data_IF_841832655016
#
_entry.id   IF_841832655016
#
_cell.length_a   1.000
_cell.length_b   1.000
_cell.length_c   1.000
_cell.angle_alpha   90.00
_cell.angle_beta   90.00
_cell.angle_gamma   90.00
#
_symmetry.space_group_name_H-M   'P 1'
#
loop_
_entity.id
_entity.type
_entity.pdbx_description
1 polymer ?
#
# COMPACT_ATOMS: atom_id res chain seq x y z
N UNK A 1 10.74 27.20 -17.90
CA UNK A 1 10.59 25.88 -17.04
C UNK A 1 9.12 25.49 -16.82
N UNK A 2 9.10 23.90 -16.78
CA UNK A 2 7.17 23.84 -17.02
C UNK A 2 6.81 23.39 -15.07
N UNK A 3 5.67 23.97 -15.01
CA UNK A 3 4.81 23.45 -13.88
C UNK A 3 4.22 22.46 -13.73
N UNK A 4 4.30 21.28 -13.11
CA UNK A 4 3.85 20.33 -13.25
C UNK A 4 2.97 20.20 -11.68
N UNK A 5 1.33 19.90 -11.92
CA UNK A 5 0.19 19.51 -11.14
C UNK A 5 -0.13 18.58 -10.52
N UNK A 6 -0.19 18.12 -9.18
CA UNK A 6 -0.49 16.88 -9.00
C UNK A 6 -2.10 16.81 -8.25
N UNK A 7 -3.12 16.45 -9.28
CA UNK A 7 -4.21 15.49 -8.46
C UNK A 7 -4.53 14.44 -7.51
N UNK A 8 -4.97 14.76 -6.10
CA UNK A 8 -5.41 14.08 -5.10
C UNK A 8 -6.79 12.99 -5.28
N UNK A 9 -7.43 13.17 -6.57
CA UNK A 9 -8.34 12.88 -6.43
C UNK A 9 -8.31 11.79 -7.85
N UNK A 10 -7.21 11.78 -8.58
CA UNK A 10 -7.18 11.39 -9.82
C UNK A 10 -5.68 9.80 -9.84
N UNK A 11 -5.21 10.25 -8.52
CA UNK A 11 -3.74 10.26 -8.18
C UNK A 11 -2.59 10.17 -9.39
N UNK A 12 -2.60 11.18 -9.71
CA UNK A 12 -1.86 11.24 -11.22
C UNK A 12 -1.33 13.00 -11.19
N UNK A 13 -0.23 12.73 -11.87
CA UNK A 13 0.58 14.16 -12.13
C UNK A 13 0.39 14.67 -13.57
N UNK A 14 0.46 16.01 -13.76
CA UNK A 14 -0.32 16.59 -14.83
C UNK A 14 1.03 17.82 -15.09
N UNK A 15 1.33 17.63 -16.48
CA UNK A 15 2.13 18.72 -17.16
C UNK A 15 1.42 20.22 -17.06
N UNK A 16 2.14 21.21 -17.47
CA UNK A 16 1.65 22.43 -17.83
C UNK A 16 0.65 22.73 -18.38
N UNK A 17 0.13 21.97 -19.86
CA UNK A 17 -1.09 21.51 -20.56
C UNK A 17 -2.20 20.78 -20.11
N UNK A 18 -1.97 20.20 -18.65
CA UNK A 18 -3.11 19.80 -18.04
C UNK A 18 -3.11 18.34 -18.28
N UNK A 19 -2.16 17.65 -19.08
CA UNK A 19 -1.84 16.30 -19.88
C UNK A 19 -1.18 15.48 -18.92
N UNK A 20 -1.77 14.50 -18.20
CA UNK A 20 -1.43 13.05 -17.25
C UNK A 20 0.06 13.17 -17.96
N UNK A 21 0.72 13.10 -17.03
CA UNK A 21 2.48 12.79 -17.23
C UNK A 21 2.27 10.93 -17.40
N UNK A 22 2.69 10.60 -18.40
CA UNK A 22 2.66 9.17 -18.32
C UNK A 22 3.36 8.62 -17.47
N UNK A 23 3.18 7.47 -16.88
CA UNK A 23 4.02 6.77 -16.21
C UNK A 23 5.02 6.21 -16.77
N UNK A 24 6.31 6.21 -16.95
CA UNK A 24 7.13 4.62 -17.73
C UNK A 24 6.73 3.56 -16.48
N UNK A 25 5.59 2.79 -16.83
CA UNK A 25 5.68 1.17 -16.15
C UNK A 25 6.97 0.35 -17.14
N UNK A 26 7.56 0.16 -16.86
CA UNK A 26 8.60 -0.95 -17.38
C UNK A 26 7.26 -2.00 -18.10
N UNK A 27 6.87 -1.63 -19.60
CA UNK A 27 6.63 -2.56 -20.65
C UNK A 27 7.71 -3.52 -20.79
N UNK A 28 7.59 -4.55 -20.46
CA UNK A 28 8.68 -5.61 -20.39
C UNK A 28 8.73 -6.06 -21.70
N UNK A 29 10.13 -6.06 -22.39
CA UNK A 29 10.18 -6.68 -23.53
C UNK A 29 9.67 -7.56 -24.17
N UNK A 30 8.94 -6.43 -25.17
CA UNK A 30 7.94 -7.37 -26.39
C UNK A 30 8.25 -6.80 -27.70
N UNK A 31 9.25 -6.34 -27.98
CA UNK A 31 9.72 -6.21 -29.64
C UNK A 31 9.00 -7.06 -30.51
N UNK A 32 7.76 -7.11 -31.14
CA UNK A 32 8.14 -8.34 -32.11
C UNK A 32 7.21 -7.30 -33.36
N UNK A 33 8.33 -6.87 -34.51
CA UNK A 33 8.00 -6.26 -35.80
C UNK A 33 7.02 -5.77 -36.43
N UNK A 34 7.56 -4.61 -36.87
CA UNK A 34 6.40 -4.46 -38.09
C UNK A 34 7.23 -3.76 -39.07
N UNK A 35 7.74 -4.25 -39.95
CA UNK A 35 8.15 -3.64 -41.57
C UNK A 35 7.54 -4.49 -42.60
N UNK A 36 7.49 -3.90 -43.96
CA UNK A 36 5.96 -4.31 -44.92
C UNK A 36 7.39 -4.49 -46.05
N UNK A 37 6.06 -5.76 -46.46
CA UNK A 37 6.79 -7.01 -47.57
C UNK A 37 7.39 -5.92 -49.36
N UNK A 38 7.90 -7.11 -50.02
CA UNK A 38 7.55 -6.91 -51.54
C UNK A 38 7.79 -8.48 -52.41
N UNK A 39 6.76 -8.69 -53.20
CA UNK A 39 7.04 -9.76 -53.86
C UNK A 39 7.42 -10.92 -54.28
N UNK A 40 6.79 -11.60 -54.72
CA UNK A 40 7.33 -13.05 -56.10
C UNK A 40 7.31 -14.07 -55.81
N UNK A 41 7.16 -15.19 -56.44
CA UNK A 41 7.81 -16.40 -56.43
C UNK A 41 7.02 -17.71 -56.59
N UNK A 42 5.95 -17.75 -57.94
CA UNK A 42 5.52 -19.08 -58.14
C UNK A 42 5.85 -20.51 -58.28
N UNK A 43 5.22 -21.09 -57.42
CA UNK A 43 5.31 -22.74 -57.74
C UNK A 43 4.40 -23.64 -56.46
N UNK A 44 3.45 -24.01 -57.68
CA UNK A 44 2.19 -25.12 -57.21
C UNK A 44 2.91 -26.26 -57.24
N UNK A 45 2.60 -27.21 -56.11
CA UNK A 45 3.15 -28.75 -55.90
C UNK A 45 1.98 -28.91 -54.98
N UNK A 46 1.43 -30.02 -55.32
CA UNK A 46 0.38 -30.97 -54.40
C UNK A 46 1.27 -31.62 -53.57
N UNK A 47 1.14 -31.32 -52.29
CA UNK A 47 1.27 -32.43 -51.37
C UNK A 47 0.02 -32.48 -50.69
N UNK A 48 -0.30 -33.59 -50.62
CA UNK A 48 -1.21 -34.35 -49.71
C UNK A 48 -2.25 -33.93 -48.58
N UNK A 49 -3.05 -33.88 -48.49
CA UNK A 49 -4.05 -34.21 -47.29
C UNK A 49 -4.02 -35.15 -46.54
N UNK A 50 -3.43 -35.15 -45.29
CA UNK A 50 -3.88 -35.68 -43.92
C UNK A 50 -2.65 -34.75 -43.05
N UNK A 51 -3.01 -34.28 -41.71
CA UNK A 51 -2.19 -33.74 -40.67
C UNK A 51 -3.41 -33.50 -39.83
N UNK A 52 -4.66 -33.94 -39.39
CA UNK A 52 -5.30 -33.40 -38.24
C UNK A 52 -4.28 -33.72 -37.14
N UNK A 53 -4.46 -32.81 -36.00
CA UNK A 53 -4.15 -32.53 -34.94
C UNK A 53 -3.27 -30.98 -34.19
N UNK A 54 -4.35 -30.57 -33.15
CA UNK A 54 -4.14 -29.63 -32.57
C UNK A 54 -4.24 -28.19 -32.93
N UNK A 55 -5.29 -28.23 -33.51
CA UNK A 55 -6.08 -26.36 -33.17
C UNK A 55 -6.69 -26.88 -31.98
N UNK A 56 -6.72 -27.16 -30.53
CA UNK A 56 -7.58 -27.52 -29.94
C UNK A 56 -8.58 -26.49 -29.00
N UNK A 57 -9.54 -26.60 -29.45
CA UNK A 57 -11.22 -26.23 -29.45
C UNK A 57 -11.17 -25.00 -28.44
N UNK A 58 -11.26 -24.02 -29.80
CA UNK A 58 -11.40 -22.42 -29.28
C UNK A 58 -12.84 -22.17 -28.80
N UNK A 59 -13.44 -23.41 -28.42
CA UNK A 59 -15.18 -23.16 -27.83
C UNK A 59 -14.85 -23.72 -26.70
N UNK A 60 -14.32 -23.55 -25.37
CA UNK A 60 -14.67 -23.92 -23.90
C UNK A 60 -16.04 -22.72 -23.88
N UNK A 61 -17.66 -24.22 -23.98
CA UNK A 61 -18.40 -23.91 -23.71
C UNK A 61 -18.47 -23.00 -22.34
N UNK A 62 -19.00 -21.63 -22.33
CA UNK A 62 -19.30 -21.50 -21.09
C UNK A 62 -20.85 -21.69 -20.41
N UNK A 63 -20.67 -22.79 -19.80
CA UNK A 63 -21.65 -23.93 -19.44
C UNK A 63 -22.37 -23.35 -18.23
N UNK A 64 -21.66 -23.26 -17.02
CA UNK A 64 -21.63 -22.83 -16.10
C UNK A 64 -21.68 -21.41 -15.82
N UNK A 65 -21.94 -21.14 -14.53
CA UNK A 65 -22.19 -19.88 -14.03
C UNK A 65 -21.34 -19.19 -13.71
N UNK A 66 -20.33 -20.40 -12.65
CA UNK A 66 -18.91 -19.90 -12.86
C UNK A 66 -17.89 -20.05 -14.03
N UNK A 67 -18.12 -19.57 -15.09
CA UNK A 67 -17.20 -19.73 -16.24
C UNK A 67 -17.23 -18.11 -16.47
N UNK A 68 -18.62 -17.23 -15.83
CA UNK A 68 -18.80 -15.74 -16.06
C UNK A 68 -17.67 -15.03 -15.47
N UNK A 69 -17.72 -15.42 -13.94
CA UNK A 69 -16.78 -14.92 -12.83
C UNK A 69 -15.87 -13.51 -13.56
N UNK A 70 -14.85 -14.57 -14.43
CA UNK A 70 -13.44 -13.67 -15.29
C UNK A 70 -13.74 -12.20 -16.01
N UNK A 71 -15.38 -12.05 -16.71
CA UNK A 71 -15.50 -11.21 -16.82
C UNK A 71 -16.24 -9.98 -16.44
N UNK A 72 -16.38 -10.10 -14.86
CA UNK A 72 -17.02 -9.18 -13.86
C UNK A 72 -15.49 -8.48 -13.84
N UNK A 73 -16.04 -7.14 -14.03
CA UNK A 73 -15.05 -6.16 -13.73
C UNK A 73 -15.23 -6.25 -11.40
N UNK A 74 -14.04 -5.24 -11.07
CA UNK A 74 -14.16 -5.05 -9.63
C UNK A 74 -15.32 -4.52 -9.29
N UNK A 75 -16.35 -3.64 -9.80
CA UNK A 75 -17.21 -2.53 -9.35
C UNK A 75 -17.99 -3.93 -9.90
N UNK A 76 -18.41 -4.79 -10.76
CA UNK A 76 -19.76 -5.57 -10.97
C UNK A 76 -19.58 -7.08 -9.67
N UNK A 77 -18.34 -6.64 -9.36
CA UNK A 77 -17.78 -7.86 -8.68
C UNK A 77 -18.28 -7.68 -6.63
N UNK A 78 -18.16 -5.74 -6.75
CA UNK A 78 -18.46 -5.26 -5.63
C UNK A 78 -19.62 -5.49 -5.34
N UNK A 79 -20.64 -4.92 -6.29
CA UNK A 79 -21.93 -4.93 -6.33
C UNK A 79 -22.79 -6.58 -6.56
N UNK A 80 -22.43 -7.31 -6.47
CA UNK A 80 -22.43 -8.70 -6.23
C UNK A 80 -21.97 -9.25 -4.98
N UNK A 81 -21.27 -8.55 -3.86
CA UNK A 81 -20.81 -9.18 -3.01
C UNK A 81 -21.50 -8.32 -2.07
N UNK A 82 -21.92 -6.94 -2.04
CA UNK A 82 -23.11 -6.02 -1.55
C UNK A 82 -24.49 -6.76 -1.71
N UNK A 83 -24.55 -7.37 -2.33
CA UNK A 83 -26.25 -7.83 -2.69
C UNK A 83 -26.19 -9.00 -1.82
N UNK A 84 -25.24 -9.76 -2.32
CA UNK A 84 -25.82 -11.28 -1.58
C UNK A 84 -25.01 -10.88 0.13
N UNK A 85 -24.39 -10.42 0.53
CA UNK A 85 -24.26 -9.80 2.23
C UNK A 85 -25.22 -9.08 2.67
N UNK A 86 -26.52 -8.30 1.94
CA UNK A 86 -28.05 -7.89 2.14
C UNK A 86 -29.02 -9.13 2.08
N UNK A 87 -28.66 -9.72 1.48
CA UNK A 87 -29.64 -11.34 1.09
C UNK A 87 -29.63 -11.90 2.30
N UNK A 88 -30.94 -12.29 2.99
CA UNK A 88 -31.19 -13.08 4.43
C UNK A 88 -30.34 -14.38 4.58
N UNK A 89 -30.51 -15.27 3.34
CA UNK A 89 -29.91 -16.53 3.47
C UNK A 89 -28.76 -17.07 3.24
N UNK A 90 -28.22 -15.75 2.20
CA UNK A 90 -26.95 -16.05 1.68
C UNK A 90 -25.74 -15.42 2.84
N UNK A 91 -25.97 -14.08 3.42
CA UNK A 91 -25.07 -13.22 4.16
C UNK A 91 -24.62 -13.76 5.26
N UNK A 92 -25.28 -14.78 5.77
CA UNK A 92 -24.34 -15.94 6.98
C UNK A 92 -23.36 -16.64 6.14
N UNK A 93 -23.62 -17.24 5.38
CA UNK A 93 -22.43 -17.90 4.73
C UNK A 93 -21.51 -16.93 3.63
N UNK A 94 -21.93 -16.00 3.02
CA UNK A 94 -20.53 -15.09 2.49
C UNK A 94 -19.88 -14.24 4.12
N UNK A 95 -20.64 -14.06 4.94
CA UNK A 95 -19.90 -13.58 6.08
C UNK A 95 -18.93 -14.40 6.51
N UNK A 96 -19.12 -15.17 6.83
CA UNK A 96 -18.58 -16.58 7.04
C UNK A 96 -17.01 -17.18 6.27
N UNK A 97 -17.28 -16.71 5.14
CA UNK A 97 -16.85 -16.85 4.17
C UNK A 97 -15.23 -16.35 4.03
N UNK A 98 -15.87 -14.34 4.09
CA UNK A 98 -15.14 -13.33 4.23
C UNK A 98 -14.06 -13.75 5.52
N UNK A 99 -14.64 -13.89 6.56
CA UNK A 99 -13.54 -13.76 7.90
C UNK A 99 -12.46 -14.95 7.58
N UNK A 100 -12.67 -15.80 7.05
CA UNK A 100 -11.78 -16.79 6.69
C UNK A 100 -10.65 -16.72 5.74
N UNK A 101 -11.25 -15.53 5.11
CA UNK A 101 -9.73 -14.97 3.92
C UNK A 101 -9.57 -13.07 4.77
N UNK A 102 -10.01 -12.86 6.14
CA UNK A 102 -9.35 -11.12 6.12
C UNK A 102 -7.81 -11.35 6.34
N UNK A 103 -7.54 -12.37 7.04
CA UNK A 103 -5.93 -11.93 7.01
C UNK A 103 -5.22 -12.10 6.22
N UNK A 104 -5.67 -12.98 4.91
CA UNK A 104 -5.05 -12.70 3.33
C UNK A 104 -5.05 -11.18 2.59
N UNK A 105 -6.52 -10.90 3.06
CA UNK A 105 -6.78 -9.73 3.04
C UNK A 105 -6.40 -8.65 3.53
N UNK A 106 -5.89 -8.41 4.51
CA UNK A 106 -5.23 -7.51 5.32
C UNK A 106 -3.75 -7.35 4.44
N UNK A 107 -2.90 -8.44 4.48
CA UNK A 107 -2.00 -8.86 4.12
C UNK A 107 -1.72 -7.93 2.99
N UNK A 108 -2.60 -8.45 1.99
CA UNK A 108 -2.51 -8.04 0.13
C UNK A 108 -2.94 -6.75 0.59
N UNK A 109 -3.66 -5.85 1.23
CA UNK A 109 -3.98 -4.68 1.37
C UNK A 109 -2.73 -3.75 1.43
N UNK A 110 -1.84 -4.29 2.58
CA UNK A 110 -1.18 -3.28 3.12
C UNK A 110 0.07 -3.67 2.03
N UNK A 111 0.43 -4.46 1.32
CA UNK A 111 1.65 -4.82 0.24
C UNK A 111 0.94 -3.72 -0.45
N UNK A 112 -0.02 -3.82 -0.91
CA UNK A 112 -0.47 -2.77 -2.01
C UNK A 112 -0.34 -0.91 -1.40
N UNK A 113 -0.62 -0.60 -0.08
CA UNK A 113 -0.66 0.45 0.57
C UNK A 113 1.16 0.91 0.67
N UNK A 114 2.05 -0.40 0.43
CA UNK A 114 3.45 -0.20 0.68
C UNK A 114 4.16 -0.11 -0.60
N UNK A 115 3.20 -0.98 -1.28
CA UNK A 115 3.95 -0.62 -3.05
C UNK A 115 3.29 1.06 -3.50
N UNK A 116 1.64 1.83 -3.26
CA UNK A 116 1.72 3.03 -3.43
C UNK A 116 3.10 3.94 -2.81
N UNK A 117 2.83 3.97 -1.67
CA UNK A 117 3.83 4.61 -0.74
C UNK A 117 5.15 4.63 -1.62
N UNK A 118 5.90 3.28 -1.88
CA UNK A 118 6.80 3.59 -2.48
C UNK A 118 7.02 3.76 -4.04
N UNK A 119 6.15 4.17 -4.49
CA UNK A 119 6.21 4.66 -5.88
C UNK A 119 5.78 6.10 -5.79
N UNK A 120 5.26 6.68 -5.16
CA UNK A 120 4.80 8.08 -4.41
C UNK A 120 5.99 8.58 -4.40
N UNK A 121 7.21 7.91 -2.91
CA UNK A 121 8.21 8.78 -2.86
C UNK A 121 9.69 8.56 -3.74
N UNK A 122 9.40 7.57 -4.54
CA UNK A 122 10.07 7.39 -5.88
C UNK A 122 10.27 8.33 -6.87
N UNK A 123 8.93 8.80 -6.99
CA UNK A 123 8.80 10.19 -7.80
C UNK A 123 9.22 11.35 -7.17
N UNK A 124 9.12 11.36 -6.14
CA UNK A 124 9.47 12.76 -5.39
C UNK A 124 10.85 12.91 -5.31
N UNK A 125 11.69 11.67 -4.89
CA UNK A 125 13.22 11.59 -5.53
C UNK A 125 13.51 12.10 -7.09
N UNK A 126 12.53 11.45 -7.48
CA UNK A 126 13.38 11.83 -9.13
C UNK A 126 13.17 13.18 -9.54
N UNK A 127 12.33 13.96 -8.68
CA UNK A 127 12.13 15.76 -9.02
C UNK A 127 13.56 16.38 -8.08
N UNK A 128 14.52 16.13 -9.05
CA UNK A 128 15.41 16.87 -8.49
C UNK A 128 15.71 18.08 -9.21
N UNK A 129 14.88 18.80 -8.53
CA UNK A 129 14.68 20.52 -8.72
C UNK A 129 15.35 21.07 -8.14
N UNK A 130 16.37 22.55 -8.53
CA UNK A 130 16.87 23.45 -7.90
C UNK A 130 16.76 23.76 -6.83
N UNK A 131 15.27 23.57 -6.34
CA UNK A 131 14.34 23.99 -5.16
C UNK A 131 14.97 22.64 -4.62
N UNK A 132 15.44 22.74 -3.46
CA UNK A 132 16.06 21.77 -1.91
C UNK A 132 14.44 21.55 -1.83
N UNK A 133 14.07 19.95 -2.26
CA UNK A 133 13.01 19.09 -1.22
C UNK A 133 13.51 19.58 -0.09
N UNK A 134 12.25 19.55 0.87
CA UNK A 134 11.99 19.66 2.08
C UNK A 134 11.35 18.50 2.60
N UNK A 135 11.22 18.51 4.35
CA UNK A 135 10.34 17.52 5.20
C UNK A 135 9.35 17.65 4.57
N UNK A 136 8.12 18.56 4.69
CA UNK A 136 7.35 19.13 4.35
C UNK A 136 6.64 18.73 3.30
N UNK A 137 7.22 18.72 2.35
CA UNK A 137 7.05 18.07 0.70
C UNK A 137 7.11 15.99 0.72
N UNK A 138 8.20 15.80 1.59
CA UNK A 138 7.79 14.29 2.22
C UNK A 138 6.27 14.12 3.03
N UNK A 139 6.37 14.81 3.80
CA UNK A 139 5.04 14.22 4.40
C UNK A 139 3.89 14.82 3.99
N UNK A 140 3.63 15.70 2.73
CA UNK A 140 2.53 15.77 1.80
C UNK A 140 2.40 14.90 1.33
N UNK A 141 3.78 14.44 0.71
CA UNK A 141 3.13 13.06 0.23
C UNK A 141 2.69 12.20 0.37
N UNK A 142 3.34 11.51 1.57
CA UNK A 142 3.03 10.60 3.10
C UNK A 142 1.70 10.84 3.66
N UNK A 143 1.30 12.07 4.27
CA UNK A 143 -0.21 11.95 4.88
C UNK A 143 -1.27 11.22 3.91
N UNK A 144 -1.32 10.97 2.79
CA UNK A 144 -2.92 11.08 2.38
C UNK A 144 -2.96 9.18 2.81
N UNK A 145 -1.77 8.54 2.69
CA UNK A 145 -1.41 7.20 3.37
C UNK A 145 -2.31 6.80 4.98
N UNK A 146 -1.98 7.79 5.86
CA UNK A 146 -2.86 7.90 7.83
C UNK A 146 -4.00 7.41 7.25
N UNK A 147 -5.19 7.63 6.13
CA UNK A 147 -6.22 7.36 5.79
C UNK A 147 -6.37 5.70 5.65
N UNK A 148 -5.53 5.15 5.06
CA UNK A 148 -5.40 3.36 4.86
C UNK A 148 -4.76 3.14 6.49
N UNK A 149 -4.24 3.58 7.24
CA UNK A 149 -3.69 3.22 8.67
C UNK A 149 -5.20 3.53 9.43
N UNK A 150 -5.67 4.42 9.36
CA UNK A 150 -7.47 4.82 9.88
C UNK A 150 -8.17 3.48 9.89
N UNK A 151 -8.16 3.41 8.10
CA UNK A 151 -8.93 2.10 8.01
C UNK A 151 -9.09 1.29 8.75
N UNK A 152 -7.79 0.51 8.56
CA UNK A 152 -7.51 -0.51 9.10
C UNK A 152 -7.59 -0.71 10.89
N UNK A 153 -7.35 0.12 11.50
CA UNK A 153 -7.64 0.80 12.84
C UNK A 153 -8.96 0.72 13.52
N UNK A 154 -10.04 0.42 12.36
CA UNK A 154 -11.01 0.71 12.64
C UNK A 154 -12.06 -1.09 12.25
N UNK A 155 -10.98 -1.56 11.77
CA UNK A 155 -12.20 -2.81 10.91
C UNK A 155 -12.16 -3.48 12.28
N UNK A 156 -13.43 -4.36 12.69
CA UNK A 156 -13.71 -5.24 13.41
C UNK A 156 -12.66 -6.42 13.85
N UNK A 157 -12.94 -6.69 15.35
CA UNK A 157 -11.87 -7.62 15.93
C UNK A 157 -11.78 -9.30 15.24
N UNK A 158 -12.70 -9.38 14.44
CA UNK A 158 -12.72 -10.60 13.81
C UNK A 158 -11.81 -10.12 12.74
N UNK A 159 -11.23 -9.34 11.85
CA UNK A 159 -10.49 -9.07 11.09
C UNK A 159 -8.81 -8.92 12.25
N UNK A 160 -8.81 -10.37 12.33
CA UNK A 160 -7.27 -10.07 13.04
C UNK A 160 -5.43 -10.04 12.05
N UNK A 161 -5.13 -8.92 12.78
CA UNK A 161 -4.18 -8.78 12.24
C UNK A 161 -4.27 -7.33 11.49
N UNK A 162 -5.55 -6.83 11.49
CA UNK A 162 -5.57 -5.25 11.17
C UNK A 162 -4.92 -4.32 11.73
N UNK A 163 -4.85 -4.55 13.28
CA UNK A 163 -4.19 -3.56 13.64
C UNK A 163 -2.63 -3.58 13.91
N UNK A 164 -2.14 -5.07 13.67
CA UNK A 164 -0.84 -5.00 13.10
C UNK A 164 -0.06 -4.31 11.82
N UNK A 165 -0.90 -4.82 10.79
CA UNK A 165 -0.82 -4.29 9.22
C UNK A 165 -0.89 -2.47 9.50
N UNK A 166 -2.02 -2.26 10.41
CA UNK A 166 -2.12 -0.81 10.52
C UNK A 166 -0.82 -0.59 11.03
N UNK A 167 -0.35 -0.59 12.29
CA UNK A 167 1.01 -0.53 12.90
C UNK A 167 1.91 -0.37 11.81
N UNK A 168 2.46 -1.87 11.23
CA UNK A 168 3.29 -1.70 10.20
C UNK A 168 3.44 -0.21 8.77
N UNK A 169 2.18 -0.27 8.26
CA UNK A 169 2.01 1.04 7.57
C UNK A 169 2.57 2.28 8.24
N UNK A 170 2.08 2.47 9.36
CA UNK A 170 2.25 3.79 10.38
C UNK A 170 3.87 4.10 10.48
N UNK A 171 4.75 3.00 10.75
CA UNK A 171 5.76 3.04 11.17
C UNK A 171 6.42 3.25 9.52
N UNK A 172 6.19 2.61 8.49
CA UNK A 172 6.70 2.86 7.12
C UNK A 172 6.10 4.36 6.79
N UNK A 173 5.27 5.12 6.61
CA UNK A 173 5.03 6.35 6.62
C UNK A 173 5.72 7.07 7.14
N UNK A 174 6.27 7.28 8.87
CA UNK A 174 6.83 8.02 9.25
C UNK A 174 7.97 7.66 9.34
N UNK A 175 8.65 6.42 8.97
CA UNK A 175 10.35 6.69 8.32
C UNK A 175 10.59 7.32 7.22
N UNK A 176 9.76 7.33 6.29
CA UNK A 176 9.38 7.66 4.66
C UNK A 176 9.57 8.99 4.88
N UNK A 177 9.39 9.75 5.89
CA UNK A 177 9.71 11.35 6.39
C UNK A 177 10.83 11.49 6.60
N UNK A 178 11.51 10.63 6.52
CA UNK A 178 12.98 11.38 6.89
C UNK A 178 13.68 11.73 5.18
N UNK A 179 14.41 13.10 5.33
CA UNK A 179 14.62 13.45 3.84
C UNK A 179 16.52 13.11 3.74
N UNK A 180 16.67 12.31 4.30
CA UNK A 180 18.40 11.86 4.50
C UNK A 180 19.54 13.11 4.38
N UNK A 181 20.75 12.95 4.34
CA UNK A 181 21.98 13.68 4.51
C UNK A 181 21.93 14.87 2.97
N UNK A 182 20.96 14.85 2.29
CA UNK A 182 21.25 15.57 1.63
C UNK A 182 20.37 16.97 1.31
N UNK A 183 19.15 17.10 1.70
CA UNK A 183 18.09 18.13 2.08
C UNK A 183 17.75 18.86 2.79
N UNK A 184 17.02 19.77 2.65
CA UNK A 184 16.64 20.75 3.20
C UNK A 184 16.02 20.68 4.12
N UNK A 185 16.13 21.13 5.87
CA UNK A 185 15.67 21.19 6.86
C UNK A 185 13.87 21.76 6.93
N UNK A 186 12.88 21.79 7.48
CA UNK A 186 11.99 22.36 7.83
C UNK A 186 11.93 23.33 8.37
N UNK A 187 11.20 24.34 8.85
CA UNK A 187 11.14 24.79 9.91
C UNK A 187 10.91 24.29 10.74
N UNK A 188 11.50 24.27 12.46
CA UNK A 188 11.13 23.87 13.85
C UNK A 188 9.35 24.43 13.56
N UNK A 189 8.47 23.27 14.22
CA UNK A 189 6.94 23.14 14.45
C UNK A 189 6.43 22.71 13.15
N UNK A 190 6.62 23.31 12.27
CA UNK A 190 5.90 22.63 10.86
C UNK A 190 5.31 20.93 10.55
N UNK A 191 6.23 20.10 11.28
CA UNK A 191 5.76 18.50 11.46
C UNK A 191 5.31 18.24 12.51
N UNK A 192 5.31 18.98 13.73
CA UNK A 192 4.46 18.73 15.00
C UNK A 192 3.21 18.03 14.87
N UNK A 193 2.24 18.75 13.90
CA UNK A 193 0.69 18.26 13.72
C UNK A 193 0.82 16.68 12.96
N UNK A 194 1.69 16.28 12.17
CA UNK A 194 1.84 15.14 11.44
C UNK A 194 2.18 14.35 12.70
N UNK A 195 2.95 14.75 13.63
CA UNK A 195 3.59 13.59 14.76
C UNK A 195 2.61 13.23 15.89
N UNK A 196 1.91 14.41 16.23
CA UNK A 196 0.83 14.24 17.37
C UNK A 196 -0.17 13.47 16.82
N UNK A 197 -0.54 13.33 15.04
CA UNK A 197 -1.42 12.09 14.63
C UNK A 197 -0.99 10.88 14.95
N UNK A 198 0.11 10.87 14.14
CA UNK A 198 1.03 9.47 14.44
C UNK A 198 1.09 8.96 15.73
N UNK A 199 1.27 9.85 16.64
CA UNK A 199 1.55 9.48 18.03
C UNK A 199 0.44 8.82 18.47
N UNK A 200 -0.83 9.69 18.01
CA UNK A 200 -1.56 9.70 19.26
C UNK A 200 -2.70 7.96 18.16
N UNK A 201 -2.18 7.57 16.27
CA UNK A 201 -2.72 6.55 16.45
C UNK A 201 -1.73 5.36 16.29
N UNK A 202 -0.61 5.59 16.62
CA UNK A 202 0.39 4.91 16.92
C UNK A 202 -0.24 4.32 18.77
N UNK A 203 -0.25 5.41 19.21
CA UNK A 203 -1.32 4.29 20.82
C UNK A 203 -2.23 3.67 21.08
N UNK A 204 -3.36 4.39 19.56
CA UNK A 204 -4.57 3.57 19.81
C UNK A 204 -4.22 1.98 19.38
N UNK A 205 -2.87 1.94 18.26
CA UNK A 205 -2.72 0.61 17.77
C UNK A 205 -1.98 -0.41 18.83
N UNK A 206 -1.21 0.43 19.37
CA UNK A 206 0.08 -0.71 20.73
C UNK A 206 -0.91 -1.23 21.37
N UNK A 207 -2.03 -0.46 22.04
CA UNK A 207 -3.07 -0.49 22.97
C UNK A 207 -4.44 -2.01 22.57
N UNK A 208 -4.53 -1.47 21.26
CA UNK A 208 -5.60 -2.23 20.47
C UNK A 208 -4.72 -3.95 20.12
N UNK A 209 -3.58 -3.69 19.90
CA UNK A 209 -2.42 -5.16 19.88
C UNK A 209 -2.55 -5.61 20.93
N UNK A 210 -2.23 -5.13 22.01
CA UNK A 210 -2.04 -5.49 23.65
C UNK A 210 -3.18 -6.34 23.60
N UNK A 211 -4.39 -6.01 23.32
CA UNK A 211 -5.25 -6.93 23.55
C UNK A 211 -5.47 -8.18 22.84
N UNK A 212 -5.53 -7.69 21.62
CA UNK A 212 -5.44 -8.71 20.14
C UNK A 212 -4.40 -9.82 20.44
N UNK A 213 -3.22 -9.61 20.33
CA UNK A 213 -2.17 -10.46 19.99
C UNK A 213 -1.61 -11.13 22.06
N UNK A 214 -1.99 -9.76 22.62
CA UNK A 214 -1.77 -11.26 24.36
C UNK A 214 -0.22 -11.07 24.34
N UNK A 215 -0.12 -11.83 25.11
CA UNK A 215 1.49 -12.63 25.42
C UNK A 215 2.36 -12.64 23.96
N UNK A 216 1.54 -12.56 22.81
CA UNK A 216 2.59 -12.98 21.66
C UNK A 216 2.82 -11.29 21.30
N UNK A 217 2.27 -10.16 22.07
CA UNK A 217 3.07 -8.96 21.83
C UNK A 217 3.59 -8.40 21.75
N UNK A 218 4.90 -8.38 20.95
CA UNK A 218 6.27 -8.19 20.97
C UNK A 218 6.54 -6.53 21.15
N UNK A 219 6.43 -5.97 22.15
CA UNK A 219 6.40 -4.57 22.58
C UNK A 219 8.08 -4.34 22.24
N UNK A 220 9.26 -4.63 22.78
CA UNK A 220 10.68 -5.09 22.76
C UNK A 220 10.80 -4.06 22.00
N UNK A 221 10.61 -5.40 20.54
CA UNK A 221 10.66 -4.73 19.35
C UNK A 221 10.04 -3.95 18.51
N UNK A 222 9.13 -3.30 18.94
CA UNK A 222 7.92 -2.23 18.24
C UNK A 222 8.86 -0.99 19.23
N UNK A 223 9.12 -1.12 20.01
CA UNK A 223 9.96 0.18 21.61
C UNK A 223 11.26 0.67 20.30
N UNK A 224 12.17 -0.84 20.27
CA UNK A 224 13.81 -0.44 19.49
C UNK A 224 13.93 0.52 17.94
N UNK A 225 12.70 -0.24 17.57
CA UNK A 225 11.90 0.32 16.14
C UNK A 225 11.86 1.94 15.94
N UNK A 226 11.06 2.14 17.35
CA UNK A 226 10.29 3.68 17.61
C UNK A 226 12.08 4.37 17.91
N UNK A 227 12.72 3.43 18.65
CA UNK A 227 14.24 4.01 19.26
C UNK A 227 15.32 4.13 18.33
N UNK A 228 15.25 3.46 17.26
CA UNK A 228 15.80 3.13 15.86
C UNK A 228 14.84 5.08 15.09
N UNK A 229 13.77 5.00 14.82
CA UNK A 229 13.35 6.00 14.08
C UNK A 229 13.99 7.58 14.79
N UNK A 230 13.60 7.23 16.25
CA UNK A 230 13.87 8.56 17.18
C UNK A 230 15.41 8.70 16.72
N UNK A 231 16.32 7.88 17.31
CA UNK A 231 17.78 8.12 16.64
C UNK A 231 18.31 8.67 15.51
N UNK A 232 17.61 8.37 14.22
CA UNK A 232 17.77 8.27 13.10
C UNK A 232 17.68 10.27 12.70
N UNK A 233 16.25 10.11 13.38
CA UNK A 233 15.78 11.74 13.25
C UNK A 233 16.58 12.76 14.38
N UNK A 234 16.83 12.27 15.51
CA UNK A 234 17.88 13.29 16.00
C UNK A 234 19.34 13.79 15.40
N UNK A 235 19.78 12.54 15.03
CA UNK A 235 20.91 13.13 14.25
C UNK A 235 20.95 14.06 13.39
N UNK A 236 19.79 14.01 12.62
CA UNK A 236 19.21 15.20 11.10
C UNK A 236 18.31 16.65 11.65
N UNK A 237 17.85 16.53 13.17
CA UNK A 237 16.66 17.32 13.39
C UNK A 237 17.39 18.07 14.74
N UNK A 238 18.21 17.78 15.30
CA UNK A 238 19.05 18.20 16.42
C UNK A 238 18.23 19.32 17.38
N UNK A 239 16.76 19.36 17.59
CA UNK A 239 16.02 20.81 18.17
C UNK A 239 14.47 20.03 18.59
N UNK A 240 14.54 18.81 17.84
CA UNK A 240 12.84 18.13 18.19
C UNK A 240 13.04 16.32 18.50
N UNK A 241 13.85 15.87 18.18
CA UNK A 241 13.90 14.36 18.63
C UNK A 241 12.99 13.79 19.85
N UNK A 242 13.00 14.68 20.61
CA UNK A 242 12.61 14.36 22.14
C UNK A 242 10.88 14.23 21.85
N UNK A 243 10.38 14.57 20.92
CA UNK A 243 8.91 14.77 20.69
C UNK A 243 8.21 13.71 20.10
N UNK A 244 9.02 12.59 19.47
CA UNK A 244 8.43 11.65 18.47
C UNK A 244 8.35 10.08 19.26
N UNK A 245 6.74 10.25 18.83
CA UNK A 245 5.85 9.00 19.40
C UNK A 245 6.20 9.00 21.24
N UNK A 246 6.18 10.21 21.71
CA UNK A 246 6.01 9.87 23.30
C UNK A 246 4.97 9.41 24.14
N UNK A 247 3.89 9.55 23.77
CA UNK A 247 2.70 8.75 24.33
C UNK A 247 2.70 7.44 23.79
N UNK A 248 3.08 6.80 23.18
CA UNK A 248 3.50 5.29 22.39
C UNK A 248 4.33 4.69 23.15
N UNK A 249 5.78 5.47 22.98
CA UNK A 249 6.70 4.52 23.66
C UNK A 249 6.12 4.54 25.06
N UNK A 250 5.96 5.27 25.51
CA UNK A 250 5.18 5.25 27.14
C UNK A 250 4.81 4.18 27.35
N UNK A 251 3.57 3.93 26.55
CA UNK A 251 2.58 3.21 26.51
C UNK A 251 3.12 1.47 26.50
N UNK A 252 4.34 1.67 25.68
CA UNK A 252 5.05 0.17 25.22
C UNK A 252 6.12 -0.04 26.04
N UNK A 253 6.49 0.36 27.14
CA UNK A 253 7.38 0.80 28.01
C UNK A 253 6.54 0.38 29.48
N UNK A 254 5.52 0.71 29.64
CA UNK A 254 4.78 0.35 30.52
C UNK A 254 4.08 -1.03 30.68
N UNK A 255 3.67 -1.64 29.36
CA UNK A 255 3.31 -3.12 28.60
C UNK A 255 4.78 -3.71 29.11
N UNK A 256 6.05 -3.23 29.20
CA UNK A 256 7.50 -3.90 29.32
C UNK A 256 7.11 -4.37 30.61
N UNK A 257 7.00 -3.39 31.26
CA UNK A 257 7.29 -3.43 32.84
C UNK A 257 5.94 -4.07 33.39
N UNK A 258 4.98 -3.88 33.25
CA UNK A 258 3.60 -4.73 33.78
C UNK A 258 4.02 -6.78 33.30
N UNK A 259 4.46 -6.69 32.31
CA UNK A 259 4.96 -8.15 32.34
C UNK A 259 5.96 -8.80 32.98
N UNK A 260 6.98 -8.29 33.18
CA UNK A 260 8.48 -8.28 33.56
C UNK A 260 7.85 -8.27 35.59
N UNK A 261 7.11 -7.46 35.65
CA UNK A 261 6.63 -7.85 37.27
C UNK A 261 5.74 -9.02 37.44
N UNK A 262 5.02 -9.31 36.19
CA UNK A 262 4.09 -10.39 36.04
C UNK A 262 4.99 -12.05 36.59
N UNK A 263 6.17 -11.87 36.13
CA UNK A 263 6.78 -13.12 36.11
C UNK A 263 6.36 -13.96 35.13
N UNK A 264 6.17 -14.04 33.61
CA UNK A 264 6.09 -14.76 32.90
C UNK A 264 7.04 -14.62 31.71
#
# INVERSE_FOLDING_TARGET
>A
MARMRYDKHENRWYDEDGKPVKRCIDESDSELETAPGSSSGSASLYVTFSAVSAVGSFCKSFTKHEDILPIFTLETRTTLLEALLGHRTAAPVVKKTMETMYADAVVAFVASVHAKLKEATCEMDKVHVEDEIDMNDYIRVVQPFLEDVVLLSRMPAACRGAAKGAWELLLAIVSTTDPGEERSYSQPGERAPFDEAADELGLFLVQRRNEEEGVNFEFKADLEKLEEIKGTMALWFRWESESWFPKTMKALEGFAQERSATGN
#
